data_IF_157294957679
#
_entry.id   IF_157294957679
#
_cell.length_a   1.000
_cell.length_b   1.000
_cell.length_c   1.000
_cell.angle_alpha   90.00
_cell.angle_beta   90.00
_cell.angle_gamma   90.00
#
_symmetry.space_group_name_H-M   'P 1'
#
loop_
_entity.id
_entity.type
_entity.pdbx_description
1 polymer ?
#
# COMPACT_ATOMS: atom_id res chain seq x y z
N UNK A 1 11.14 -24.67 18.75
CA UNK A 1 10.89 -23.86 18.04
C UNK A 1 10.03 -23.40 18.50
N UNK A 2 9.51 -22.08 19.26
CA UNK A 2 8.29 -21.78 19.08
C UNK A 2 7.69 -20.35 18.79
N UNK A 3 6.50 -20.23 17.69
CA UNK A 3 6.72 -19.38 16.47
C UNK A 3 5.37 -18.41 17.20
N UNK A 4 4.94 -17.42 17.10
CA UNK A 4 3.42 -16.42 17.40
C UNK A 4 3.01 -15.71 16.28
N UNK A 5 1.88 -16.07 16.37
CA UNK A 5 1.02 -15.37 15.31
C UNK A 5 -0.28 -14.53 15.71
N UNK A 6 -0.49 -13.45 15.05
CA UNK A 6 -1.43 -12.63 15.76
C UNK A 6 -1.93 -11.84 14.66
N UNK A 7 -2.93 -11.96 13.93
CA UNK A 7 -3.64 -11.47 13.05
C UNK A 7 -5.02 -10.25 13.73
N UNK A 8 -4.85 -8.89 12.74
CA UNK A 8 -5.23 -7.60 13.70
C UNK A 8 -5.97 -7.59 12.43
N UNK A 9 -7.35 -7.35 12.31
CA UNK A 9 -8.43 -7.10 11.25
C UNK A 9 -8.65 -5.34 11.44
N UNK A 10 -8.20 -4.78 10.28
CA UNK A 10 -8.27 -2.97 10.46
C UNK A 10 -7.83 -2.53 9.43
N UNK A 11 -7.55 -1.19 9.53
CA UNK A 11 -7.38 -0.74 8.10
C UNK A 11 -5.62 -0.06 8.39
N UNK A 12 -4.08 -0.80 7.38
CA UNK A 12 -3.34 -0.40 7.26
C UNK A 12 -2.96 1.14 7.69
N UNK A 13 -3.17 1.73 7.10
CA UNK A 13 -3.04 3.38 7.30
C UNK A 13 -3.04 3.87 8.58
N UNK A 14 -3.62 3.21 9.65
CA UNK A 14 -3.54 3.12 11.04
C UNK A 14 -2.91 1.87 12.01
N UNK A 15 -1.36 1.55 12.21
CA UNK A 15 -0.54 0.59 12.97
C UNK A 15 -0.74 0.99 14.28
N UNK A 16 -1.85 1.49 14.89
CA UNK A 16 -1.26 2.27 16.12
C UNK A 16 -0.76 1.72 17.30
N UNK A 17 -1.75 0.03 17.03
CA UNK A 17 -1.79 -1.41 18.23
C UNK A 17 0.19 -1.96 17.71
N UNK A 18 0.93 -1.26 16.76
CA UNK A 18 2.42 -2.07 16.65
C UNK A 18 3.11 -0.72 16.99
N UNK A 19 4.23 -1.36 18.09
CA UNK A 19 4.89 -0.06 18.87
C UNK A 19 5.63 0.09 17.69
N UNK A 20 6.89 1.54 17.55
CA UNK A 20 7.77 2.03 16.93
C UNK A 20 9.03 1.39 16.68
N UNK A 21 9.54 1.15 15.66
CA UNK A 21 10.85 -0.15 15.44
C UNK A 21 10.62 -1.14 16.28
N UNK A 22 9.47 -1.54 15.98
CA UNK A 22 9.51 -2.97 16.66
C UNK A 22 9.26 -4.31 15.57
N UNK A 23 9.56 -3.97 14.36
CA UNK A 23 9.10 -4.76 13.37
C UNK A 23 10.59 -5.09 12.68
N UNK A 24 10.90 -6.18 11.94
CA UNK A 24 12.17 -6.28 11.32
C UNK A 24 12.00 -6.51 9.72
N UNK A 25 10.35 -6.80 9.36
CA UNK A 25 10.42 -6.88 7.99
C UNK A 25 8.97 -7.14 7.15
N UNK A 26 8.37 -6.18 7.02
CA UNK A 26 7.44 -6.39 6.38
C UNK A 26 7.39 -6.46 4.99
N UNK A 27 6.33 -7.44 4.83
CA UNK A 27 6.27 -7.99 3.00
C UNK A 27 4.51 -7.13 2.84
N UNK A 28 4.27 -6.87 1.69
CA UNK A 28 2.86 -6.65 1.33
C UNK A 28 3.21 -6.44 0.35
N UNK A 29 1.60 -6.65 -0.66
CA UNK A 29 0.87 -6.74 -2.22
C UNK A 29 -0.38 -5.27 -1.82
N UNK A 30 0.06 -3.78 -2.02
CA UNK A 30 -1.14 -3.08 -1.67
C UNK A 30 -2.24 -2.99 -3.05
N UNK A 31 -3.92 -3.09 -2.94
CA UNK A 31 -4.04 -3.17 -4.03
C UNK A 31 -3.79 -2.67 -5.26
N UNK A 32 -3.97 -2.72 -6.52
CA UNK A 32 -3.48 -1.76 -7.37
C UNK A 32 -4.56 -0.95 -7.99
N UNK A 33 -4.37 0.22 -8.29
CA UNK A 33 -5.38 1.15 -9.07
C UNK A 33 -5.89 0.83 -9.93
N UNK A 34 -7.26 0.51 -9.59
CA UNK A 34 -8.52 0.78 -10.36
C UNK A 34 -8.49 -0.91 -11.25
N UNK A 35 -7.79 -1.72 -10.72
CA UNK A 35 -7.84 -3.18 -11.32
C UNK A 35 -8.79 -4.12 -10.50
N UNK A 36 -8.97 -3.93 -9.43
CA UNK A 36 -9.56 -4.94 -8.60
C UNK A 36 -10.15 -4.08 -7.26
N UNK A 37 -11.86 -4.73 -7.43
CA UNK A 37 -12.78 -4.53 -5.81
C UNK A 37 -12.64 -5.76 -5.51
N UNK A 38 -12.60 -5.57 -4.10
CA UNK A 38 -11.75 -6.39 -3.29
C UNK A 38 -13.17 -6.45 -2.18
N UNK A 39 -14.55 -5.55 -2.48
CA UNK A 39 -15.67 -5.99 -1.96
C UNK A 39 -15.47 -5.48 -0.81
N UNK A 40 -14.90 -4.48 -0.58
CA UNK A 40 -14.68 -3.77 0.61
C UNK A 40 -14.75 -1.98 0.78
N UNK A 41 -15.85 -1.15 1.13
CA UNK A 41 -16.13 -0.22 1.11
C UNK A 41 -14.57 1.02 2.05
N UNK A 42 -14.47 1.61 1.09
CA UNK A 42 -12.86 2.39 1.15
C UNK A 42 -11.76 1.77 1.18
N UNK A 43 -11.93 0.78 0.09
CA UNK A 43 -10.40 -0.07 -0.14
C UNK A 43 -9.80 1.23 -0.98
N UNK A 44 -8.38 0.90 -0.54
CA UNK A 44 -7.48 1.90 -1.34
C UNK A 44 -7.38 1.69 -2.78
N UNK A 45 -7.84 2.65 -3.69
CA UNK A 45 -7.19 2.26 -5.06
C UNK A 45 -8.85 1.96 -6.11
N UNK A 46 -9.45 1.53 -5.62
CA UNK A 46 -10.45 0.91 -6.79
C UNK A 46 -11.57 2.28 -7.15
N UNK A 47 -11.69 3.44 -5.91
CA UNK A 47 -12.63 4.53 -6.67
C UNK A 47 -11.76 5.82 -6.75
N UNK A 48 -10.57 5.27 -6.07
CA UNK A 48 -9.94 7.15 -5.75
C UNK A 48 -8.97 7.71 -7.62
N UNK A 49 -8.95 8.89 -7.32
CA UNK A 49 -7.96 9.05 -7.98
C UNK A 49 -6.80 8.69 -8.69
N UNK A 50 -5.96 9.03 -9.44
CA UNK A 50 -4.58 8.65 -9.25
C UNK A 50 -3.68 8.98 -7.69
N UNK A 51 -3.85 10.08 -8.07
CA UNK A 51 -3.42 11.10 -6.65
C UNK A 51 -3.72 10.68 -5.49
N UNK A 52 -5.27 10.66 -5.10
CA UNK A 52 -5.63 9.79 -3.74
C UNK A 52 -5.66 8.79 -3.92
N UNK A 53 -4.97 7.66 -4.75
CA UNK A 53 -4.36 6.61 -4.64
C UNK A 53 -2.97 6.75 -3.85
N UNK A 54 -2.25 7.28 -4.91
CA UNK A 54 -0.98 7.44 -4.20
C UNK A 54 -0.78 8.00 -2.74
N UNK A 55 -1.97 8.92 -2.65
CA UNK A 55 -1.49 9.67 -1.02
C UNK A 55 -2.37 8.44 0.03
N UNK A 56 -3.06 8.13 -0.40
CA UNK A 56 -3.69 6.88 0.90
C UNK A 56 -2.14 5.95 0.94
N UNK A 57 -1.85 5.60 -0.27
CA UNK A 57 -0.69 4.24 0.09
C UNK A 57 0.83 5.24 0.77
N UNK A 58 1.07 6.10 0.87
CA UNK A 58 1.74 7.40 1.36
C UNK A 58 1.17 7.28 2.95
N UNK A 59 0.26 7.18 3.16
CA UNK A 59 -0.30 6.97 4.78
C UNK A 59 0.13 5.26 5.07
N UNK A 60 0.04 4.71 4.15
CA UNK A 60 0.31 2.87 4.73
C UNK A 60 1.90 3.10 4.96
N UNK A 61 2.88 3.97 3.92
CA UNK A 61 4.05 3.96 4.13
C UNK A 61 4.77 4.75 4.98
N UNK A 62 4.01 5.85 5.58
CA UNK A 62 4.13 6.36 6.80
C UNK A 62 4.26 5.34 8.23
N UNK A 63 3.17 4.31 8.09
CA UNK A 63 2.88 3.46 9.22
C UNK A 63 4.10 2.31 9.33
N UNK A 64 4.23 2.02 7.92
CA UNK A 64 5.54 1.50 7.73
C UNK A 64 6.73 1.62 8.33
N UNK A 65 7.06 2.70 8.16
CA UNK A 65 8.19 3.40 8.39
C UNK A 65 8.20 3.67 9.63
N UNK A 66 7.26 4.04 10.40
CA UNK A 66 7.75 3.68 12.17
C UNK A 66 7.45 2.55 12.84
N UNK A 67 6.84 1.55 12.20
CA UNK A 67 7.09 0.30 13.16
C UNK A 67 8.73 -0.49 12.25
N UNK A 68 8.95 -0.02 11.77
CA UNK A 68 10.41 -0.91 10.87
C UNK A 68 11.21 -0.24 11.95
N UNK A 69 12.23 -1.33 12.18
CA UNK A 69 13.62 -1.01 13.52
C UNK A 69 14.72 -0.83 11.80
N UNK A 70 15.40 0.05 12.43
CA UNK A 70 16.28 0.91 11.51
C UNK A 70 17.27 -0.53 10.60
N UNK A 71 17.50 0.32 9.49
CA UNK A 71 18.10 -0.98 8.49
C UNK A 71 17.49 -2.54 8.49
N UNK A 72 16.51 -2.26 8.62
CA UNK A 72 15.34 -3.37 8.45
C UNK A 72 14.59 -2.96 6.75
N UNK A 73 13.66 -3.87 6.01
CA UNK A 73 13.48 -3.91 4.76
C UNK A 73 11.98 -4.02 5.13
N UNK A 74 10.92 -3.51 3.75
CA UNK A 74 9.92 -3.28 3.57
C UNK A 74 10.22 -3.61 2.42
N UNK A 75 9.52 -4.89 1.89
CA UNK A 75 9.22 -5.53 0.39
C UNK A 75 7.72 -5.16 -0.30
N UNK A 76 7.90 -4.43 -1.07
CA UNK A 76 6.29 -4.31 -1.73
C UNK A 76 6.28 -4.91 -3.48
N UNK A 77 5.17 -5.62 -3.37
CA UNK A 77 4.33 -5.94 -5.03
C UNK A 77 3.76 -5.62 -5.21
N UNK A 78 4.27 -4.40 -6.57
CA UNK A 78 2.89 -4.00 -6.48
C UNK A 78 3.50 -3.96 -8.32
N UNK A 79 2.25 -3.22 -9.04
CA UNK A 79 1.99 -3.63 -10.68
C UNK A 79 2.24 -2.21 -11.10
N UNK A 80 2.40 -1.69 -12.66
CA UNK A 80 2.10 -0.35 -12.84
C UNK A 80 1.19 -0.32 -13.41
N UNK A 81 0.53 0.78 -13.96
CA UNK A 81 -1.06 0.65 -14.14
C UNK A 81 -0.84 1.32 -15.87
N UNK A 82 -2.20 1.23 -16.23
CA UNK A 82 -2.23 2.35 -17.59
C UNK A 82 -3.15 3.08 -17.24
N UNK A 83 -2.39 4.72 -18.10
CA UNK A 83 -3.94 5.55 -17.91
C UNK A 83 -4.61 5.52 -18.91
N UNK A 84 -5.81 6.15 -18.84
CA UNK A 84 -6.97 5.78 -19.82
C UNK A 84 -6.96 7.03 -20.95
N UNK A 85 -7.34 6.63 -22.19
CA UNK A 85 -7.33 7.51 -23.13
C UNK A 85 -7.78 8.74 -23.20
N UNK A 86 -8.81 8.84 -22.26
CA UNK A 86 -10.01 9.46 -21.89
C UNK A 86 -9.45 10.93 -21.26
N UNK A 87 -8.06 10.75 -20.74
CA UNK A 87 -7.43 11.98 -19.93
C UNK A 87 -6.03 12.32 -20.73
N UNK A 88 -5.66 11.42 -21.31
CA UNK A 88 -4.39 11.59 -22.05
C UNK A 88 -4.03 11.56 -23.92
N UNK A 89 -5.22 11.07 -24.04
CA UNK A 89 -5.65 11.11 -25.64
C UNK A 89 -4.81 9.95 -26.12
N UNK A 90 -4.40 8.80 -25.23
CA UNK A 90 -4.11 7.44 -25.57
C UNK A 90 -3.64 7.06 -24.49
N UNK A 91 -3.84 5.47 -24.65
CA UNK A 91 -2.97 4.73 -23.54
C UNK A 91 -1.67 5.12 -22.96
N UNK A 92 -1.41 5.24 -21.68
CA UNK A 92 0.31 5.59 -21.35
C UNK A 92 -0.01 4.58 -19.57
N UNK A 93 1.24 4.29 -19.96
CA UNK A 93 1.75 3.64 -18.35
C UNK A 93 2.33 4.69 -17.15
N UNK A 94 1.29 4.37 -16.45
CA UNK A 94 1.73 5.50 -15.07
C UNK A 94 2.85 4.33 -14.31
N UNK A 95 3.46 4.42 -13.43
CA UNK A 95 4.47 4.30 -12.53
C UNK A 95 3.92 4.55 -11.25
N UNK A 96 3.71 3.48 -10.33
CA UNK A 96 2.95 3.78 -8.91
C UNK A 96 4.11 3.50 -8.00
N UNK A 97 5.14 2.93 -8.55
CA UNK A 97 6.51 2.64 -7.69
C UNK A 97 7.77 3.35 -7.38
N UNK A 98 7.94 4.66 -8.43
CA UNK A 98 8.79 5.43 -8.84
C UNK A 98 9.22 6.37 -7.70
N UNK A 99 9.05 6.27 -6.93
CA UNK A 99 9.24 7.10 -5.49
C UNK A 99 9.02 6.39 -4.27
#
# INVERSE_FOLDING_TARGET
>A
MVTKHILINGDSRNMSLIPNKSVQLIVTSPPYWQLKDYGTDGQIGFKDSYEGYVNNLNLVWSECFRILECGCRLCINIGDQFARSAYYGRYKVVPIHTE
#
